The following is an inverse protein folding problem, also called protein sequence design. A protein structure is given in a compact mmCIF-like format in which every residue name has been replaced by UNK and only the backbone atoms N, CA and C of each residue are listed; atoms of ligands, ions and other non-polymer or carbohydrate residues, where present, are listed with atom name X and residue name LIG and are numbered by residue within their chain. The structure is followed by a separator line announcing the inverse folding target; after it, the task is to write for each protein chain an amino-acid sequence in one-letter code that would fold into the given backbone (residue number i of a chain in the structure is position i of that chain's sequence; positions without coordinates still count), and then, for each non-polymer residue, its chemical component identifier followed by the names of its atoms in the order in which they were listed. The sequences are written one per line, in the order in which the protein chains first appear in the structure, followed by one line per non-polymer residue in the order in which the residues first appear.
data_IF_506095366783
#
_entry.id   IF_506095366783
#
_cell.length_a   1.000
_cell.length_b   1.000
_cell.length_c   1.000
_cell.angle_alpha   90.00
_cell.angle_beta   90.00
_cell.angle_gamma   90.00
#
_symmetry.space_group_name_H-M   'P 1'
#
loop_
_entity.id
_entity.type
_entity.pdbx_description
1 polymer ?
#
# COMPACT_ATOMS: atom_id res chain seq x y z
N UNK A 1 10.54 -9.86 -19.57
CA UNK A 1 9.75 -10.35 -18.48
C UNK A 1 9.26 -9.66 -18.09
N UNK A 2 7.74 -9.94 -17.28
CA UNK A 2 7.11 -9.31 -16.27
C UNK A 2 7.52 -8.52 -15.31
N UNK A 3 7.84 -7.08 -14.71
CA UNK A 3 8.07 -6.31 -13.76
C UNK A 3 7.53 -6.99 -12.64
N UNK A 4 5.84 -6.73 -12.57
CA UNK A 4 4.95 -7.62 -11.72
C UNK A 4 5.48 -8.79 -11.30
N UNK A 5 6.15 -9.59 -12.12
CA UNK A 5 6.43 -10.90 -11.49
C UNK A 5 7.53 -10.79 -10.83
N UNK A 6 7.97 -10.06 -10.74
CA UNK A 6 9.41 -9.74 -10.04
C UNK A 6 9.12 -9.51 -8.34
N UNK A 7 8.30 -9.00 -8.37
CA UNK A 7 7.86 -8.91 -6.78
C UNK A 7 6.83 -9.75 -6.34
N UNK A 8 7.31 -10.40 -5.03
CA UNK A 8 6.21 -11.45 -4.74
C UNK A 8 5.95 -12.27 -5.57
N UNK A 9 7.38 -13.35 -6.13
CA UNK A 9 6.82 -14.32 -7.58
C UNK A 9 5.98 -15.31 -6.98
N UNK A 10 5.98 -15.65 -5.45
CA UNK A 10 5.47 -17.03 -5.03
C UNK A 10 4.57 -16.97 -5.19
N UNK A 11 3.26 -15.79 -5.77
CA UNK A 11 1.79 -15.39 -5.50
C UNK A 11 1.15 -16.12 -6.91
N UNK A 12 1.78 -15.94 -7.91
CA UNK A 12 1.61 -16.57 -9.06
C UNK A 12 1.50 -18.27 -8.95
N UNK A 13 2.35 -18.90 -8.61
CA UNK A 13 2.78 -20.04 -8.30
C UNK A 13 1.91 -20.43 -7.31
N UNK A 14 1.18 -19.84 -5.70
CA UNK A 14 -0.06 -20.29 -5.32
C UNK A 14 -1.03 -20.26 -5.73
N UNK A 15 -1.69 -18.73 -6.68
CA UNK A 15 -2.53 -19.00 -7.44
C UNK A 15 -3.02 -20.54 -8.57
N UNK A 16 -1.85 -20.40 -8.80
CA UNK A 16 -2.00 -22.01 -9.92
C UNK A 16 -2.33 -23.17 -8.76
N UNK A 17 -1.47 -23.03 -7.88
CA UNK A 17 -2.01 -23.90 -7.08
C UNK A 17 -3.27 -24.38 -6.43
N UNK A 18 -3.85 -23.06 -6.36
CA UNK A 18 -4.92 -22.76 -5.65
C UNK A 18 -6.37 -23.34 -6.65
N UNK A 19 -5.66 -22.56 -8.02
CA UNK A 19 -6.72 -23.63 -9.33
C UNK A 19 -6.32 -24.39 -9.49
N UNK A 20 -5.85 -25.14 -9.37
CA UNK A 20 -5.43 -27.04 -9.70
C UNK A 20 -5.94 -27.74 -8.58
N UNK A 21 -6.16 -26.93 -7.45
CA UNK A 21 -6.60 -27.60 -6.13
C UNK A 21 -8.51 -27.67 -6.30
N UNK A 22 -8.82 -26.29 -6.67
CA UNK A 22 -10.04 -26.53 -6.62
C UNK A 22 -10.63 -26.58 -7.95
N UNK A 23 -10.14 -27.14 -9.05
CA UNK A 23 -10.37 -28.23 -10.03
C UNK A 23 -10.61 -29.65 -9.95
N UNK A 24 -10.11 -30.31 -8.97
CA UNK A 24 -9.84 -31.34 -8.78
C UNK A 24 -10.68 -31.61 -7.47
N UNK A 25 -11.08 -30.93 -6.62
CA UNK A 25 -12.19 -30.92 -5.29
C UNK A 25 -12.86 -29.61 -5.07
N UNK A 26 -14.07 -29.46 -6.50
CA UNK A 26 -14.69 -28.29 -6.54
C UNK A 26 -15.53 -28.11 -4.85
N UNK A 27 -15.33 -28.94 -3.71
CA UNK A 27 -15.87 -28.12 -2.72
C UNK A 27 -14.99 -27.23 -1.80
N UNK A 28 -13.39 -27.88 -2.04
CA UNK A 28 -12.45 -26.60 -1.50
C UNK A 28 -12.30 -25.99 -2.05
N UNK A 29 -13.03 -24.87 -1.76
CA UNK A 29 -12.96 -23.05 -1.52
C UNK A 29 -12.00 -22.62 -0.42
N UNK A 30 -10.88 -22.58 -0.52
CA UNK A 30 -10.21 -21.15 0.39
C UNK A 30 -10.52 -20.22 -0.39
N UNK A 31 -11.08 -19.43 0.33
CA UNK A 31 -11.81 -18.13 -0.11
C UNK A 31 -10.98 -16.88 0.50
N UNK A 32 -10.21 -17.45 1.46
CA UNK A 32 -9.81 -16.41 2.90
C UNK A 32 -8.16 -16.17 1.58
N UNK A 33 -7.57 -17.73 1.31
CA UNK A 33 -6.37 -17.58 0.09
C UNK A 33 -6.46 -16.74 -0.62
N UNK A 34 -7.72 -17.15 -1.79
CA UNK A 34 -7.97 -16.62 -3.00
C UNK A 34 -8.06 -15.18 -3.17
N UNK A 35 -8.52 -14.57 -1.85
CA UNK A 35 -8.88 -12.69 -1.63
C UNK A 35 -7.19 -12.03 -1.04
N UNK A 36 -6.56 -13.12 -0.42
CA UNK A 36 -5.30 -12.80 -0.05
C UNK A 36 -4.40 -12.46 -1.30
N UNK A 37 -4.43 -13.81 -2.03
CA UNK A 37 -3.18 -13.80 -3.52
C UNK A 37 -4.33 -12.70 -4.15
N UNK A 38 -5.18 -11.78 -4.80
CA UNK A 38 -5.63 -11.41 -5.04
C UNK A 38 -5.59 -9.95 -4.94
N UNK A 39 -5.38 -9.50 -3.21
CA UNK A 39 -4.91 -8.66 -2.79
C UNK A 39 -3.26 -8.34 -2.85
N UNK A 40 -2.85 -9.14 -2.80
CA UNK A 40 -1.10 -9.05 -2.92
C UNK A 40 -0.85 -9.06 -4.65
N UNK A 41 -1.79 -9.48 -5.58
CA UNK A 41 -1.79 -8.97 -6.85
C UNK A 41 -1.53 -7.61 -6.78
N UNK A 42 -2.54 -7.43 -6.26
CA UNK A 42 -2.81 -5.60 -6.56
C UNK A 42 -1.68 -4.68 -5.69
N UNK A 43 -1.15 -5.08 -4.76
CA UNK A 43 0.03 -4.81 -4.25
C UNK A 43 1.19 -4.69 -5.05
N UNK A 44 1.44 -5.53 -6.01
CA UNK A 44 2.66 -5.72 -6.71
C UNK A 44 2.13 -4.68 -7.33
N UNK A 45 1.11 -4.22 -8.25
CA UNK A 45 0.67 -3.32 -9.34
C UNK A 45 1.01 -1.63 -8.75
N UNK A 46 0.49 -1.64 -7.50
CA UNK A 46 0.71 -0.35 -6.73
C UNK A 46 1.79 -0.12 -6.52
N UNK A 47 2.91 -0.98 -5.57
CA UNK A 47 4.63 -0.92 -5.66
C UNK A 47 5.11 -0.39 -6.95
N UNK A 48 4.85 -1.04 -7.95
CA UNK A 48 5.71 -0.50 -9.25
C UNK A 48 5.40 1.04 -9.45
N UNK A 49 3.65 0.87 -9.61
CA UNK A 49 3.79 2.34 -9.96
C UNK A 49 4.09 3.17 -9.13
N UNK A 50 4.12 2.83 -7.92
CA UNK A 50 4.31 4.49 -6.53
C UNK A 50 5.92 4.42 -6.62
N UNK A 51 6.55 3.29 -6.92
CA UNK A 51 7.92 3.54 -7.34
C UNK A 51 8.48 3.96 -8.31
N UNK A 52 8.01 4.11 -9.08
CA UNK A 52 8.23 4.45 -10.75
C UNK A 52 8.03 6.56 -10.12
N UNK A 53 7.19 6.80 -9.53
CA UNK A 53 7.18 8.08 -9.08
C UNK A 53 7.73 8.58 -8.10
N UNK A 54 8.15 7.80 -7.07
CA UNK A 54 9.47 7.88 -6.07
C UNK A 54 10.36 8.12 -6.06
N UNK A 55 11.13 7.35 -7.22
CA UNK A 55 12.52 7.35 -8.00
C UNK A 55 12.83 8.72 -8.17
N UNK A 56 11.98 9.26 -8.74
CA UNK A 56 12.31 10.79 -9.40
C UNK A 56 12.45 11.64 -7.73
N UNK A 57 11.75 11.52 -7.31
CA UNK A 57 10.85 12.61 -5.79
C UNK A 57 12.38 11.78 -4.73
N UNK A 58 12.31 10.75 -4.88
CA UNK A 58 13.67 10.41 -3.85
C UNK A 58 14.97 9.80 -4.07
N UNK A 59 15.68 10.18 -5.10
CA UNK A 59 16.62 9.19 -5.95
C UNK A 59 17.52 8.78 -5.06
N UNK A 60 18.04 9.44 -3.45
CA UNK A 60 18.78 8.56 -3.00
C UNK A 60 17.80 7.66 -1.96
N UNK A 61 16.88 7.58 -2.09
CA UNK A 61 16.73 5.87 -1.72
C UNK A 61 17.53 4.66 -1.68
N UNK A 62 17.53 4.01 -0.77
CA UNK A 62 18.35 2.66 -0.72
C UNK A 62 17.37 1.62 -1.32
N UNK A 63 16.19 1.65 -1.60
CA UNK A 63 15.67 1.01 -2.29
C UNK A 63 15.44 0.75 -3.77
N UNK A 64 16.52 1.67 -4.50
CA UNK A 64 16.70 1.78 -5.48
C UNK A 64 18.00 1.00 -6.15
N UNK A 65 18.94 1.08 -5.24
CA UNK A 65 19.66 -0.33 -5.39
C UNK A 65 19.64 -1.49 -5.32
N UNK A 66 18.10 -2.32 -5.28
CA UNK A 66 17.86 -3.60 -5.34
C UNK A 66 16.93 -3.78 -6.22
N UNK A 67 16.79 -5.17 -6.97
CA UNK A 67 15.72 -5.52 -7.48
C UNK A 67 14.62 -5.88 -7.58
N UNK A 68 13.34 -5.55 -8.01
CA UNK A 68 13.49 -5.05 -9.23
C UNK A 68 14.19 -3.21 -10.09
N UNK A 69 14.12 -2.69 -8.67
CA UNK A 69 14.02 -0.88 -8.85
C UNK A 69 15.47 -0.74 -9.64
N UNK A 70 16.63 -1.32 -9.48
CA UNK A 70 17.56 -1.36 -10.00
C UNK A 70 18.01 -2.00 -11.42
N UNK A 71 17.23 -2.51 -12.10
CA UNK A 71 17.18 -3.11 -13.72
C UNK A 71 16.39 -2.11 -14.87
N UNK A 72 17.30 -2.45 -15.89
CA UNK A 72 17.16 -1.73 -17.03
C UNK A 72 15.50 -1.34 -17.56
N UNK A 73 14.58 -2.31 -16.83
CA UNK A 73 12.56 -2.72 -17.13
C UNK A 73 12.88 -1.77 -16.77
N UNK A 74 12.75 -1.51 -15.33
CA UNK A 74 11.60 -0.63 -14.30
C UNK A 74 12.59 1.12 -14.87
N UNK A 75 13.43 1.19 -14.97
CA UNK A 75 14.19 2.33 -15.37
C UNK A 75 13.55 2.74 -16.76
N UNK A 76 13.01 2.05 -17.46
CA UNK A 76 12.47 2.14 -18.92
C UNK A 76 10.83 2.36 -17.86
N UNK A 77 10.20 1.66 -17.28
CA UNK A 77 9.07 1.66 -17.33
C UNK A 77 8.69 3.26 -16.24
N UNK A 78 9.44 3.36 -15.69
CA UNK A 78 9.46 4.67 -14.29
C UNK A 78 9.67 6.32 -15.53
N UNK A 79 10.44 6.02 -16.53
CA UNK A 79 10.79 7.10 -17.60
C UNK A 79 9.28 7.34 -18.21
N UNK A 80 8.96 6.36 -18.52
CA UNK A 80 7.67 6.41 -19.44
C UNK A 80 6.33 6.78 -18.17
N UNK A 81 6.20 6.86 -17.69
CA UNK A 81 4.90 6.25 -16.49
C UNK A 81 5.25 7.96 -15.97
N UNK A 82 6.53 8.64 -15.46
CA UNK A 82 6.13 10.09 -15.30
C UNK A 82 6.21 10.88 -16.49
N UNK A 83 6.72 10.49 -17.55
CA UNK A 83 5.70 11.48 -18.81
C UNK A 83 4.11 11.45 -18.89
N UNK A 84 3.61 10.37 -19.05
CA UNK A 84 2.58 10.10 -18.80
C UNK A 84 1.52 10.40 -17.42
N UNK A 85 1.87 11.01 -16.24
CA UNK A 85 1.59 11.07 -15.46
C UNK A 85 1.38 12.92 -15.65
N UNK A 86 2.60 13.40 -15.79
CA UNK A 86 3.18 15.12 -16.63
C UNK A 86 1.70 15.43 -17.77
N UNK A 87 1.85 14.33 -18.22
CA UNK A 87 0.99 14.66 -19.95
C UNK A 87 -0.55 14.69 -19.26
N UNK A 88 -0.91 13.64 -18.42
CA UNK A 88 -2.17 13.89 -18.22
C UNK A 88 -2.50 14.83 -16.92
N UNK A 89 -1.73 15.13 -16.29
CA UNK A 89 -2.02 16.60 -15.34
C UNK A 89 -1.81 17.48 -15.98
N UNK A 90 -1.07 17.82 -17.20
CA UNK A 90 -1.35 18.86 -17.74
C UNK A 90 -2.92 19.34 -18.65
N UNK A 91 -3.23 17.77 -19.37
CA UNK A 91 -4.43 17.59 -19.91
C UNK A 91 -5.57 17.99 -18.95
N UNK A 92 -5.62 17.45 -17.86
CA UNK A 92 -6.48 17.74 -16.62
C UNK A 92 -6.38 19.33 -16.52
N UNK A 93 -5.50 19.92 -16.36
CA UNK A 93 -5.31 21.33 -15.55
C UNK A 93 -5.55 21.77 -17.25
N UNK A 94 -5.26 21.67 -18.33
CA UNK A 94 -6.18 22.60 -19.51
C UNK A 94 -7.68 22.27 -19.87
N UNK A 95 -8.02 21.20 -19.55
CA UNK A 95 -9.55 20.93 -19.52
C UNK A 95 -10.00 22.07 -18.44
N UNK A 96 -9.41 21.74 -16.87
CA UNK A 96 -10.14 23.03 -16.35
C UNK A 96 -10.50 24.19 -16.61
N UNK A 97 -9.08 24.73 -17.08
CA UNK A 97 -9.44 25.95 -17.40
C UNK A 97 -10.34 26.77 -18.66
N UNK A 98 -10.23 25.36 -19.05
CA UNK A 98 -11.82 25.80 -20.33
C UNK A 98 -12.69 26.05 -19.79
N UNK A 99 -13.10 25.56 -18.33
CA UNK A 99 -14.48 25.41 -17.64
C UNK A 99 -14.71 26.93 -17.12
N UNK A 100 -16.48 27.13 -17.79
CA UNK A 100 -16.77 28.37 -16.64
C UNK A 100 -16.17 28.68 -15.40
N UNK A 101 -15.88 30.24 -14.77
CA UNK A 101 -15.44 30.17 -13.76
C UNK A 101 -16.45 29.86 -12.23
N UNK A 102 -17.46 29.68 -12.60
CA UNK A 102 -18.54 29.11 -11.59
C UNK A 102 -18.57 27.43 -11.33
N UNK A 103 -18.37 26.71 -12.26
CA UNK A 103 -17.96 25.32 -12.52
C UNK A 103 -16.70 25.01 -11.54
N UNK A 104 -15.60 25.77 -12.03
CA UNK A 104 -14.01 26.03 -11.55
C UNK A 104 -14.26 25.86 -10.10
N UNK A 105 -15.04 26.77 -9.08
CA UNK A 105 -15.04 27.59 -8.05
C UNK A 105 -16.10 26.09 -7.30
N UNK A 106 -16.98 25.87 -7.95
CA UNK A 106 -17.58 24.60 -7.61
C UNK A 106 -16.62 23.15 -7.01
N UNK A 107 -15.92 22.92 -8.05
CA UNK A 107 -15.54 21.93 -8.17
C UNK A 107 -13.67 22.12 -7.20
N UNK A 108 -13.68 23.23 -7.28
CA UNK A 108 -12.45 23.78 -5.76
C UNK A 108 -12.72 23.66 -4.49
N UNK A 109 -14.44 24.53 -4.53
CA UNK A 109 -15.11 24.15 -3.25
C UNK A 109 -15.20 22.45 -2.61
N UNK A 110 -15.59 21.77 -3.73
CA UNK A 110 -15.59 19.72 -2.99
C UNK A 110 -14.24 19.61 -2.98
N UNK A 111 -13.06 19.73 -3.54
CA UNK A 111 -11.87 19.54 -3.66
C UNK A 111 -11.57 20.01 -1.89
N UNK A 112 -11.38 21.34 -1.82
CA UNK A 112 -11.13 21.60 -0.12
C UNK A 112 -12.25 20.73 0.61
N UNK A 113 -13.88 20.62 0.53
CA UNK A 113 -14.66 19.32 1.72
C UNK A 113 -13.71 18.24 1.41
N UNK A 114 -13.47 17.50 0.56
CA UNK A 114 -13.09 16.28 0.33
C UNK A 114 -10.91 16.30 1.30
N UNK A 115 -10.39 16.77 0.84
CA UNK A 115 -9.26 17.50 1.85
C UNK A 115 -9.43 17.56 3.11
N UNK A 116 -10.23 18.60 3.50
CA UNK A 116 -10.67 18.89 5.11
C UNK A 116 -11.22 17.02 5.82
N UNK A 117 -12.00 16.57 4.91
CA UNK A 117 -12.70 15.53 5.28
C UNK A 117 -11.54 14.17 5.75
N UNK A 118 -10.62 14.42 4.87
CA UNK A 118 -8.99 13.49 4.57
C UNK A 118 -8.58 13.67 5.89
N UNK A 119 -8.01 14.80 5.96
CA UNK A 119 -7.49 15.49 7.57
C UNK A 119 -8.11 14.93 8.61
N UNK A 120 -9.48 14.87 8.59
CA UNK A 120 -10.22 14.60 9.81
C UNK A 120 -10.11 13.20 10.13
N UNK A 121 -9.78 12.05 8.38
CA UNK A 121 -9.73 11.04 9.14
C UNK A 121 -8.51 10.51 9.64
N UNK A 122 -7.10 11.30 9.11
CA UNK A 122 -5.72 10.72 9.29
C UNK A 122 -6.05 11.23 10.65
N UNK A 123 -6.42 12.62 11.40
CA UNK A 123 -6.20 12.63 12.95
C UNK A 123 -7.10 11.36 13.88
N UNK A 124 -8.22 11.22 13.31
CA UNK A 124 -9.02 9.47 13.59
C UNK A 124 -7.95 8.66 13.67
N UNK A 125 -7.41 8.48 12.70
CA UNK A 125 -6.42 6.93 12.59
C UNK A 125 -5.24 7.00 13.19
N UNK A 126 -4.36 8.23 13.69
CA UNK A 126 -3.13 8.95 14.51
C UNK A 126 -3.93 8.63 15.85
N UNK A 127 -4.87 8.96 16.27
CA UNK A 127 -5.57 8.49 17.56
C UNK A 127 -6.27 7.39 17.56
N UNK A 128 -6.15 6.65 17.13
CA UNK A 128 -6.97 5.34 17.13
C UNK A 128 -5.33 3.85 17.40
N UNK A 129 -4.28 4.23 16.65
CA UNK A 129 -2.89 3.90 16.59
C UNK A 129 -1.92 4.43 17.80
N UNK A 130 -2.61 5.45 18.48
CA UNK A 130 -1.86 6.00 19.60
C UNK A 130 -2.38 5.20 20.73
N UNK A 131 -3.77 5.05 21.14
CA UNK A 131 -4.77 4.55 21.85
C UNK A 131 -4.54 2.80 22.06
N UNK A 132 -4.34 2.52 20.98
CA UNK A 132 -3.72 1.15 20.80
C UNK A 132 -1.82 0.77 21.23
N UNK A 133 -1.14 1.90 20.88
CA UNK A 133 0.60 1.55 21.40
C UNK A 133 0.04 1.78 23.08
N UNK A 134 -0.76 2.81 23.55
CA UNK A 134 -1.19 2.63 24.76
C UNK A 134 -1.73 1.34 25.66
N UNK A 135 -2.64 0.37 25.16
CA UNK A 135 -2.77 -0.46 25.37
C UNK A 135 -2.02 -1.57 25.68
N UNK A 136 -1.17 -1.59 24.14
CA UNK A 136 0.16 -2.53 24.53
C UNK A 136 1.21 -2.34 25.33
N UNK A 137 1.52 -1.03 25.72
CA UNK A 137 2.25 -0.76 26.53
C UNK A 137 1.92 -1.01 28.09
N UNK A 138 0.74 -1.13 29.05
CA UNK A 138 -0.16 -1.59 29.73
C UNK A 138 0.22 -2.90 29.49
N UNK A 139 0.08 -3.67 28.94
CA UNK A 139 -0.18 -5.03 28.58
C UNK A 139 1.48 -5.52 28.84
N UNK A 140 2.54 -4.67 28.13
CA UNK A 140 3.96 -5.42 28.65
C UNK A 140 4.11 -5.19 30.04
N UNK A 141 3.45 -4.29 30.68
CA UNK A 141 3.63 -3.78 32.03
C UNK A 141 3.03 -4.95 33.19
N UNK A 142 2.22 -5.00 32.96
CA UNK A 142 1.57 -6.35 33.36
C UNK A 142 1.80 -7.47 33.29
N UNK A 143 2.76 -7.99 31.75
CA UNK A 143 3.44 -9.12 31.95
C UNK A 143 4.70 -9.44 32.98
N UNK A 144 5.25 -8.25 32.67
CA UNK A 144 6.36 -8.09 33.14
C UNK A 144 6.52 -7.85 34.94
N UNK A 145 4.90 -7.11 35.74
CA UNK A 145 4.97 -7.56 36.91
C UNK A 145 4.65 -8.69 37.32
N UNK A 146 4.34 -9.87 36.31
CA UNK A 146 4.01 -11.40 36.67
C UNK A 146 4.87 -12.29 36.79
N UNK A 147 6.62 -11.80 36.75
CA UNK A 147 7.78 -12.61 36.99
C UNK A 147 8.34 -12.80 39.15
N UNK A 148 7.82 -11.57 39.76
CA UNK A 148 8.76 -10.74 41.04
C UNK A 148 7.71 -12.00 42.03
N UNK A 149 6.65 -12.63 42.17
CA UNK A 149 6.15 -13.31 43.16
C UNK A 149 6.49 -15.00 43.50
N UNK A 150 7.05 -15.68 42.60
CA UNK A 150 7.33 -17.17 43.25
C UNK A 150 8.82 -17.01 43.14
N UNK A 151 9.42 -16.81 44.08
CA UNK A 151 10.51 -16.89 45.34
C UNK A 151 10.47 -16.81 46.47
N UNK A 152 9.39 -17.52 47.18
CA UNK A 152 9.97 -17.80 48.68
C UNK A 152 8.79 -18.48 49.01
N UNK A 153 9.33 -19.84 49.33
CA UNK A 153 8.58 -20.69 50.78
C UNK A 153 9.42 -22.25 50.54
N UNK A 154 10.79 -22.26 50.86
CA UNK A 154 11.05 -23.21 51.42
C UNK A 154 12.38 -22.95 52.30
N UNK A 155 12.15 -22.89 53.16
CA UNK A 155 12.74 -23.99 54.48
C UNK A 155 11.40 -23.74 55.85
#
# INVERSE_FOLDING_TARGET
MDLLATIFPWVEAEEAALKACAAAEPLSKDMALSKFLGLMKWLQMVIIQDAAILQHELPDSALWGHMPFNTVQFCDFSWVSVAQVDKAEQEACMALKEFPPSVVQTVQGLVQVLVHAGKAKDAVITKLTQSVGDVQAHLKLLAMGGHTRGKRLKS
#
